data_IF_887406492773
#
_entry.id   IF_887406492773
#
_cell.length_a   1.000
_cell.length_b   1.000
_cell.length_c   1.000
_cell.angle_alpha   90.00
_cell.angle_beta   90.00
_cell.angle_gamma   90.00
#
_symmetry.space_group_name_H-M   'P 1'
#
loop_
_entity.id
_entity.type
_entity.pdbx_description
1 polymer ?
#
# COMPACT_ATOMS: atom_id res chain seq x y z
N UNK A 1 16.33 4.47 -23.36
CA UNK A 1 16.90 4.68 -22.19
C UNK A 1 15.56 5.73 -21.53
N UNK A 2 14.51 4.88 -21.02
CA UNK A 2 13.80 5.34 -20.52
C UNK A 2 13.10 4.36 -19.24
N UNK A 3 13.48 3.11 -19.00
CA UNK A 3 13.32 2.65 -18.04
C UNK A 3 13.89 3.23 -16.37
N UNK A 4 14.61 3.49 -16.80
CA UNK A 4 15.48 4.68 -15.46
C UNK A 4 14.58 5.25 -14.92
N UNK A 5 13.91 6.24 -15.36
CA UNK A 5 13.34 7.11 -15.03
C UNK A 5 11.95 6.95 -14.29
N UNK A 6 11.31 5.43 -15.32
CA UNK A 6 10.24 5.01 -14.88
C UNK A 6 10.15 4.15 -13.69
N UNK A 7 11.56 3.29 -13.43
CA UNK A 7 11.81 2.72 -12.12
C UNK A 7 12.43 3.97 -11.10
N UNK A 8 12.63 5.22 -11.11
CA UNK A 8 13.41 6.08 -10.45
C UNK A 8 11.56 6.67 -9.51
N UNK A 9 10.62 6.51 -10.53
CA UNK A 9 9.50 7.45 -10.44
C UNK A 9 8.45 6.33 -9.28
N UNK A 10 8.38 4.77 -9.79
CA UNK A 10 7.82 3.63 -8.85
C UNK A 10 8.60 3.46 -7.66
N UNK A 11 10.14 3.85 -7.47
CA UNK A 11 10.82 2.92 -6.33
C UNK A 11 9.90 3.35 -5.31
N UNK A 12 9.10 4.68 -5.29
CA UNK A 12 8.18 4.99 -3.89
C UNK A 12 7.01 4.35 -3.26
N UNK A 13 6.77 3.71 -4.60
CA UNK A 13 5.37 3.01 -4.65
C UNK A 13 5.47 1.40 -3.41
N UNK A 14 4.43 1.29 -3.17
CA UNK A 14 4.54 0.24 -1.89
C UNK A 14 3.12 -0.67 -2.08
N UNK A 15 3.01 -1.44 -2.38
CA UNK A 15 1.48 -2.50 -2.26
C UNK A 15 1.00 -3.15 -1.19
N UNK A 16 0.00 -2.72 -0.52
CA UNK A 16 -0.16 -2.92 1.12
C UNK A 16 -1.91 -3.68 0.92
N UNK A 17 -1.67 -4.82 1.27
CA UNK A 17 -2.57 -6.54 1.18
C UNK A 17 -3.17 -5.92 2.32
N UNK A 18 -4.71 -6.77 2.58
CA UNK A 18 -5.17 -6.53 4.14
C UNK A 18 -5.80 -5.06 4.43
N UNK A 19 -5.61 -4.42 3.91
CA UNK A 19 -6.41 -2.85 4.34
C UNK A 19 -8.33 -3.41 4.03
N UNK A 20 -9.03 -3.67 5.31
CA UNK A 20 -10.59 -3.87 4.84
C UNK A 20 -10.81 -2.51 4.37
N UNK A 21 -11.61 -2.72 3.49
CA UNK A 21 -12.09 -1.63 2.52
C UNK A 21 -13.71 -0.80 3.27
N UNK A 22 -13.27 0.75 3.33
CA UNK A 22 -14.46 1.41 4.17
C UNK A 22 -13.33 1.96 5.24
N UNK A 23 -12.38 1.58 6.02
CA UNK A 23 -11.48 2.21 7.34
C UNK A 23 -10.76 3.47 6.68
N UNK A 24 -10.64 3.71 5.08
CA UNK A 24 -9.93 4.74 5.17
C UNK A 24 -10.54 5.96 4.54
N UNK A 25 -11.92 6.26 5.22
CA UNK A 25 -13.10 7.35 4.74
C UNK A 25 -12.39 8.11 3.35
N UNK A 26 -12.62 9.37 3.52
CA UNK A 26 -12.65 10.21 1.98
C UNK A 26 -11.59 10.48 1.71
N UNK A 27 -10.34 10.36 2.69
CA UNK A 27 -8.88 10.51 2.70
C UNK A 27 -8.33 9.43 2.98
N UNK A 28 -7.71 8.42 1.75
CA UNK A 28 -6.62 7.39 2.12
C UNK A 28 -4.96 7.69 2.70
N UNK A 29 -4.40 8.98 2.21
CA UNK A 29 -3.57 9.42 2.88
C UNK A 29 -3.29 9.55 3.99
N UNK A 30 -4.15 10.91 4.75
CA UNK A 30 -4.36 10.81 6.28
C UNK A 30 -4.26 9.46 6.93
N UNK A 31 -4.88 8.81 6.23
CA UNK A 31 -5.55 7.34 7.01
C UNK A 31 -4.30 6.42 6.97
N UNK A 32 -3.22 6.62 6.19
CA UNK A 32 -2.14 6.20 6.49
C UNK A 32 -1.03 6.41 6.88
N UNK A 33 -0.99 8.24 6.64
CA UNK A 33 0.13 8.65 7.65
C UNK A 33 -0.13 8.69 8.65
N UNK A 34 -1.37 8.27 9.55
CA UNK A 34 -1.51 7.83 10.80
C UNK A 34 -1.24 5.98 11.16
N UNK A 35 -2.32 5.29 10.17
CA UNK A 35 -2.24 3.97 10.57
C UNK A 35 -0.61 3.55 10.24
N UNK A 36 0.14 3.80 9.46
CA UNK A 36 1.52 2.83 9.58
C UNK A 36 2.32 3.42 10.77
N UNK A 37 2.28 4.74 11.32
CA UNK A 37 3.20 4.38 12.83
C UNK A 37 2.21 3.76 13.84
N UNK A 38 1.31 3.58 13.93
CA UNK A 38 0.52 3.09 14.64
C UNK A 38 0.39 1.48 14.74
N UNK A 39 0.75 0.62 13.72
CA UNK A 39 1.36 -0.28 12.75
C UNK A 39 2.96 -0.60 13.05
N UNK A 40 3.49 -0.16 12.63
CA UNK A 40 4.91 0.01 12.93
C UNK A 40 5.64 0.64 14.04
N UNK A 41 5.24 1.35 14.87
CA UNK A 41 5.62 1.88 15.82
C UNK A 41 6.12 3.43 15.36
N UNK A 42 6.04 4.42 15.95
CA UNK A 42 6.22 5.86 16.06
C UNK A 42 8.02 5.61 15.92
N UNK A 43 8.24 4.79 16.58
CA UNK A 43 9.81 5.32 16.55
C UNK A 43 10.27 4.26 15.77
N UNK A 44 9.98 3.79 14.82
CA UNK A 44 10.33 3.02 13.55
C UNK A 44 10.34 4.41 12.44
N UNK A 45 9.34 5.38 12.77
CA UNK A 45 9.83 6.66 11.99
C UNK A 45 10.41 7.97 12.48
N UNK A 46 11.54 8.50 12.48
CA UNK A 46 12.34 9.44 12.85
C UNK A 46 11.35 10.51 12.33
N UNK A 47 10.79 10.62 11.36
CA UNK A 47 9.49 11.88 10.62
C UNK A 47 8.63 11.30 10.34
N UNK A 48 7.71 11.83 10.47
CA UNK A 48 6.04 11.71 10.11
C UNK A 48 5.93 10.87 8.57
N UNK A 49 5.47 10.18 8.22
CA UNK A 49 5.32 9.39 7.27
C UNK A 49 4.77 10.49 6.15
N UNK A 50 5.55 10.99 5.08
CA UNK A 50 4.55 11.70 4.08
C UNK A 50 3.87 10.91 2.84
N UNK A 51 2.99 10.75 2.61
CA UNK A 51 2.35 10.17 1.52
C UNK A 51 1.92 10.63 0.71
N UNK A 52 2.16 11.01 -0.71
CA UNK A 52 1.82 11.49 -1.71
C UNK A 52 0.76 11.25 -2.57
N UNK A 53 0.62 9.82 -2.54
CA UNK A 53 -0.73 9.57 -3.10
C UNK A 53 -1.25 8.34 -3.24
N UNK A 54 -2.59 7.92 -2.59
CA UNK A 54 -2.40 6.17 -1.90
C UNK A 54 -4.46 6.20 -3.07
N UNK A 55 -4.27 5.07 -3.49
CA UNK A 55 -5.17 4.61 -4.29
C UNK A 55 -5.10 2.94 -4.06
N UNK A 56 -6.60 2.90 -4.35
CA UNK A 56 -7.04 1.04 -4.63
C UNK A 56 -6.94 0.46 -5.60
N UNK A 57 -6.27 -0.75 -5.95
CA UNK A 57 -5.81 -0.97 -7.17
C UNK A 57 -6.91 -1.87 -7.83
N UNK A 58 -7.67 -2.02 -9.08
CA UNK A 58 -8.26 -3.15 -9.11
C UNK A 58 -10.19 -2.03 -9.10
N UNK A 59 -10.19 -2.47 -10.49
CA UNK A 59 -12.09 -2.28 -10.76
C UNK A 59 -13.11 -2.84 -9.10
N UNK A 60 -13.98 -1.80 -8.74
CA UNK A 60 -14.99 -2.21 -8.02
C UNK A 60 -15.97 -3.78 -8.83
N UNK A 61 -15.29 -4.92 -8.17
CA UNK A 61 -15.91 -6.24 -8.64
C UNK A 61 -14.70 -6.57 -9.15
N UNK A 62 -13.55 -6.73 -10.10
CA UNK A 62 -12.65 -7.97 -10.70
C UNK A 62 -11.90 -8.13 -9.81
N UNK A 63 -11.71 -8.11 -8.61
CA UNK A 63 -11.27 -8.83 -7.08
C UNK A 63 -11.60 -9.87 -6.79
N UNK A 64 -13.17 -9.54 -6.97
CA UNK A 64 -14.63 -10.67 -7.20
C UNK A 64 -14.23 -11.09 -8.28
N UNK A 65 -13.91 -12.42 -8.57
CA UNK A 65 -13.91 -12.66 -10.40
C UNK A 65 -14.76 -11.89 -11.16
N UNK A 66 -14.54 -11.75 -12.13
CA UNK A 66 -15.49 -11.60 -12.92
C UNK A 66 -16.05 -12.47 -13.89
N UNK A 67 -16.95 -13.08 -13.02
CA UNK A 67 -18.00 -14.16 -13.01
C UNK A 67 -18.41 -14.37 -11.96
N UNK A 68 -17.98 -14.24 -10.68
CA UNK A 68 -18.51 -14.98 -9.03
C UNK A 68 -20.16 -14.33 -9.23
N UNK A 69 -21.20 -15.31 -9.24
CA UNK A 69 -22.11 -14.84 -8.71
C UNK A 69 -22.92 -15.50 -7.33
N UNK A 70 -21.52 -15.26 -6.48
CA UNK A 70 -21.56 -15.87 -5.32
C UNK A 70 -20.72 -15.15 -4.76
N UNK A 71 -21.78 -14.69 -3.45
CA UNK A 71 -20.98 -13.64 -2.41
C UNK A 71 -20.04 -13.82 -1.33
N UNK A 72 -19.44 -15.32 -1.52
CA UNK A 72 -18.57 -15.74 -0.56
C UNK A 72 -17.35 -15.60 -0.94
N UNK A 73 -17.47 -15.11 -2.81
CA UNK A 73 -15.40 -14.49 -3.01
C UNK A 73 -15.24 -13.15 -3.12
N UNK A 74 -16.54 -12.78 -2.28
CA UNK A 74 -16.31 -11.24 -2.24
C UNK A 74 -14.86 -11.41 -1.24
N UNK A 75 -14.14 -12.44 -1.15
CA UNK A 75 -13.11 -12.31 0.79
C UNK A 75 -11.75 -11.85 0.77
N UNK A 76 -11.33 -11.42 -1.01
CA UNK A 76 -9.92 -10.72 -0.77
C UNK A 76 -10.21 -9.25 -0.50
N UNK A 77 -9.61 -8.23 0.45
CA UNK A 77 -9.46 -6.93 0.34
C UNK A 77 -8.39 -6.56 -0.50
N UNK A 78 -8.65 -5.72 -1.23
CA UNK A 78 -8.40 -5.15 -2.18
C UNK A 78 -7.14 -4.61 -2.28
N UNK A 79 -6.25 -4.46 -3.05
CA UNK A 79 -3.88 -4.19 -3.25
C UNK A 79 -4.71 -2.49 -3.02
N UNK A 80 -4.21 -1.73 -1.76
CA UNK A 80 -3.68 -0.18 -1.74
C UNK A 80 -2.76 0.06 -2.73
N UNK A 81 -2.47 0.55 -3.76
CA UNK A 81 -1.30 1.31 -3.39
C UNK A 81 -1.04 2.59 -3.08
N UNK A 82 0.22 3.23 -2.78
CA UNK A 82 0.75 3.65 -1.87
C UNK A 82 1.97 4.81 -2.46
N UNK A 83 2.18 5.78 -2.58
CA UNK A 83 3.39 6.82 -3.17
C UNK A 83 3.61 7.30 -1.96
N UNK A 84 4.79 6.82 -1.86
CA UNK A 84 5.54 7.68 -0.58
C UNK A 84 6.29 9.00 -1.39
N UNK A 85 6.55 10.24 -0.11
CA UNK A 85 7.45 11.27 -1.25
C UNK A 85 8.98 10.34 -0.77
N UNK A 86 9.32 9.94 0.38
CA UNK A 86 10.49 9.34 0.89
C UNK A 86 10.74 8.19 0.48
N UNK A 87 11.64 7.42 -0.42
CA UNK A 87 12.25 6.37 -0.39
C UNK A 87 12.62 5.84 0.67
N UNK A 88 13.60 6.45 1.40
CA UNK A 88 13.80 6.04 3.16
C UNK A 88 12.92 5.22 4.14
N UNK A 89 11.66 6.10 3.53
CA UNK A 89 10.37 5.85 4.76
C UNK A 89 9.98 4.17 4.01
N UNK A 90 10.07 3.62 2.59
CA UNK A 90 9.27 2.47 1.55
C UNK A 90 10.43 1.75 2.44
N UNK A 91 12.09 1.64 2.62
CA UNK A 91 12.31 0.63 2.95
C UNK A 91 12.37 0.28 4.49
N UNK A 92 11.98 1.52 5.35
CA UNK A 92 11.75 1.46 6.71
C UNK A 92 10.61 0.48 7.14
N UNK A 93 9.20 0.76 6.08
CA UNK A 93 8.38 0.29 6.35
C UNK A 93 8.61 -1.63 5.58
N UNK A 94 9.13 -1.44 4.97
CA UNK A 94 9.18 -3.10 4.05
C UNK A 94 10.11 -3.65 5.37
N UNK A 95 11.04 -3.31 6.06
CA UNK A 95 11.65 -3.65 7.04
C UNK A 95 10.48 -4.10 8.24
N UNK A 96 10.16 -2.87 8.75
CA UNK A 96 9.15 -3.21 9.76
C UNK A 96 7.78 -4.12 8.98
N UNK A 97 7.80 -4.05 8.22
CA UNK A 97 6.67 -5.01 7.40
C UNK A 97 7.42 -6.62 7.98
N UNK A 98 8.20 -6.81 7.31
CA UNK A 98 8.94 -8.00 8.00
C UNK A 98 8.78 -8.73 9.12
N UNK A 99 9.36 -7.81 9.86
CA UNK A 99 8.99 -8.28 11.80
C UNK A 99 8.18 -8.18 11.75
N UNK A 100 7.04 -8.03 10.99
CA UNK A 100 5.75 -8.11 11.68
C UNK A 100 5.10 -8.98 10.59
N UNK A 101 5.70 -9.85 10.01
CA UNK A 101 4.67 -10.78 9.44
C UNK A 101 3.81 -10.18 8.43
N UNK A 102 3.49 -8.74 8.00
CA UNK A 102 2.49 -8.21 6.81
C UNK A 102 3.20 -8.22 5.46
N UNK A 103 2.04 -8.57 4.92
CA UNK A 103 2.63 -8.87 3.21
C UNK A 103 1.98 -7.60 2.80
N UNK A 104 3.39 -7.10 2.56
CA UNK A 104 3.59 -6.20 1.72
C UNK A 104 4.65 -6.38 0.36
N UNK A 105 3.80 -6.18 -0.75
CA UNK A 105 4.24 -6.25 -2.05
C UNK A 105 4.98 -5.19 -2.75
N UNK A 106 6.19 -5.92 -3.51
CA UNK A 106 6.72 -4.49 -4.18
C UNK A 106 6.12 -4.58 -5.42
N UNK A 107 6.07 -3.02 -5.70
CA UNK A 107 6.26 -3.34 -7.31
C UNK A 107 7.62 -3.54 -7.90
N UNK A 108 8.10 -4.77 -8.62
CA UNK A 108 9.06 -5.58 -9.75
C UNK A 108 8.83 -5.12 -10.70
N UNK A 109 9.38 -3.95 -11.41
CA UNK A 109 9.11 -3.77 -12.69
C UNK A 109 9.28 -5.30 -13.64
N UNK A 110 8.61 -5.84 -14.41
CA UNK A 110 8.38 -6.65 -15.21
C UNK A 110 9.43 -6.33 -16.60
#
# INVERSE_FOLDING_TARGET
KVDDLENRTRRSNLRILGIPEGKEKSDACGFLESWLPEVFGAETFPRPVQIQQAYRLGRVGETAGAGASNPRQATRPRVMLVKLLNYADKTRIMNAARLKDMELCILRGS
#
